data_IF_168936052942
#
_entry.id   IF_168936052942
#
_cell.length_a   1.000
_cell.length_b   1.000
_cell.length_c   1.000
_cell.angle_alpha   90.00
_cell.angle_beta   90.00
_cell.angle_gamma   90.00
#
_symmetry.space_group_name_H-M   'P 1'
#
loop_
_entity.id
_entity.type
_entity.pdbx_description
1 polymer ?
#
# COMPACT_ATOMS: atom_id res chain seq x y z
N UNK A 1 -13.17 16.02 4.29
CA UNK A 1 -11.38 16.16 4.58
C UNK A 1 -10.99 16.12 3.46
N UNK A 2 -9.77 16.66 3.42
CA UNK A 2 -8.50 16.26 2.31
C UNK A 2 -8.21 15.34 2.72
N UNK A 3 -8.41 14.28 2.00
CA UNK A 3 -7.00 13.04 1.56
C UNK A 3 -6.51 12.86 0.67
N UNK A 4 -5.42 12.54 1.01
CA UNK A 4 -3.63 11.88 0.28
C UNK A 4 -3.34 10.98 -0.29
N UNK A 5 -3.75 10.29 -1.06
CA UNK A 5 -3.35 8.58 -1.36
C UNK A 5 -2.03 8.97 -2.22
N UNK A 6 -1.33 8.01 -1.58
CA UNK A 6 0.19 8.03 -1.86
C UNK A 6 0.68 6.63 -2.49
N UNK A 7 0.91 6.11 -3.65
CA UNK A 7 1.19 4.88 -4.26
C UNK A 7 0.94 5.15 -6.07
N UNK A 8 1.26 3.93 -6.28
CA UNK A 8 1.47 3.46 -8.03
C UNK A 8 0.16 3.00 -8.16
N UNK A 9 -0.51 2.93 -9.71
CA UNK A 9 -1.95 2.80 -10.02
C UNK A 9 -1.81 1.22 -10.09
N UNK A 10 -3.21 0.83 -8.95
CA UNK A 10 -3.33 -0.09 -8.79
C UNK A 10 -5.36 -0.13 -8.33
N UNK A 11 -5.26 -1.38 -8.57
CA UNK A 11 -6.77 -1.72 -8.09
C UNK A 11 -7.14 -1.33 -6.75
N UNK A 12 -6.50 -1.71 -5.59
CA UNK A 12 -6.52 -0.67 -4.22
C UNK A 12 -6.71 0.45 -4.46
N UNK A 13 -5.95 1.36 -5.30
CA UNK A 13 -6.03 2.39 -5.55
C UNK A 13 -7.08 3.00 -6.06
N UNK A 14 -7.85 2.40 -6.90
CA UNK A 14 -8.77 2.84 -7.59
C UNK A 14 -10.10 2.54 -6.89
N UNK A 15 -10.20 1.60 -6.03
CA UNK A 15 -11.23 1.37 -4.80
C UNK A 15 -11.11 2.52 -3.89
N UNK A 16 -10.12 3.07 -3.02
CA UNK A 16 -9.70 3.81 -2.93
C UNK A 16 -10.63 5.34 -3.53
N UNK A 17 -10.23 5.39 -4.12
CA UNK A 17 -10.35 6.71 -4.81
C UNK A 17 -12.20 6.69 -5.12
N UNK A 18 -12.36 5.56 -5.61
CA UNK A 18 -13.72 5.42 -5.86
C UNK A 18 -14.93 5.89 -4.34
N UNK A 19 -13.95 4.79 -3.32
CA UNK A 19 -15.21 5.03 -1.95
C UNK A 19 -14.75 6.78 -1.10
N UNK A 20 -13.47 7.12 -1.48
CA UNK A 20 -13.64 8.26 -1.32
C UNK A 20 -13.88 9.47 -1.53
N UNK A 21 -14.18 9.62 -2.85
CA UNK A 21 -15.19 10.19 -3.94
C UNK A 21 -16.54 10.46 -3.54
N UNK A 22 -17.10 8.70 -3.20
CA UNK A 22 -18.59 8.76 -2.74
C UNK A 22 -18.91 9.11 -1.37
N UNK A 23 -17.91 9.08 -0.66
CA UNK A 23 -17.93 9.92 0.94
C UNK A 23 -18.24 10.91 1.20
N UNK A 24 -17.33 11.59 -0.43
CA UNK A 24 -17.86 13.22 -0.58
C UNK A 24 -16.22 14.00 -0.29
N UNK A 25 -15.50 13.06 -0.03
CA UNK A 25 -14.04 13.48 0.11
C UNK A 25 -13.42 14.26 -0.77
N UNK A 26 -12.56 14.96 -0.54
CA UNK A 26 -11.11 16.13 -1.42
C UNK A 26 -10.27 15.00 -1.65
N UNK A 27 -10.02 14.01 -2.83
CA UNK A 27 -9.12 13.24 -2.85
C UNK A 27 -7.72 14.01 -3.71
N UNK A 28 -6.86 13.80 -2.77
CA UNK A 28 -5.60 14.15 -3.67
C UNK A 28 -4.59 12.90 -4.05
N UNK A 29 -3.42 13.10 -5.00
CA UNK A 29 -3.05 11.57 -5.57
C UNK A 29 -1.17 12.25 -5.35
N UNK A 30 -0.65 11.64 -4.84
CA UNK A 30 1.11 11.06 -5.18
C UNK A 30 1.18 9.93 -6.19
N UNK A 31 1.46 9.72 -7.19
CA UNK A 31 1.35 8.41 -7.96
C UNK A 31 3.07 8.22 -8.65
N UNK A 32 3.62 7.31 -9.06
CA UNK A 32 4.76 7.26 -10.18
C UNK A 32 4.61 7.92 -11.26
N UNK A 33 5.40 7.52 -11.90
CA UNK A 33 5.88 8.48 -12.99
C UNK A 33 5.21 7.78 -14.55
N UNK A 34 4.35 6.64 -14.05
CA UNK A 34 3.42 6.01 -15.03
C UNK A 34 2.34 6.72 -15.56
N UNK A 35 2.22 7.14 -16.73
CA UNK A 35 1.10 8.49 -17.32
C UNK A 35 0.37 7.52 -16.85
N UNK A 36 -0.83 7.47 -16.44
CA UNK A 36 -1.67 7.04 -16.40
C UNK A 36 -2.90 7.98 -17.00
N UNK A 37 -2.57 9.16 -17.73
CA UNK A 37 -3.48 10.36 -18.12
C UNK A 37 -4.80 10.05 -18.23
N UNK A 38 -5.95 10.69 -17.46
CA UNK A 38 -7.51 10.11 -17.80
C UNK A 38 -7.96 9.13 -16.63
N UNK A 39 -6.86 7.56 -16.49
CA UNK A 39 -7.39 7.37 -15.63
C UNK A 39 -8.30 7.62 -14.19
N UNK A 40 -7.93 8.37 -13.83
CA UNK A 40 -8.07 9.29 -12.48
C UNK A 40 -8.73 10.44 -12.78
N UNK A 41 -9.44 10.78 -13.52
CA UNK A 41 -10.11 12.02 -13.38
C UNK A 41 -11.37 12.86 -12.62
N UNK A 42 -11.46 12.00 -11.39
CA UNK A 42 -12.17 12.32 -10.35
C UNK A 42 -11.43 12.47 -8.96
N UNK A 43 -10.03 12.65 -9.21
CA UNK A 43 -9.05 13.11 -7.91
C UNK A 43 -9.06 14.96 -8.12
N UNK A 44 -8.93 15.57 -7.34
CA UNK A 44 -8.91 17.20 -7.30
C UNK A 44 -7.67 17.29 -7.66
N UNK A 45 -6.83 16.92 -7.52
CA UNK A 45 -5.17 16.98 -8.21
C UNK A 45 -4.58 15.98 -8.12
N UNK A 46 -3.29 15.66 -9.19
CA UNK A 46 -2.72 14.94 -8.94
C UNK A 46 -1.04 15.15 -9.23
N UNK A 47 0.07 14.46 -8.09
CA UNK A 47 1.23 14.86 -8.30
C UNK A 47 1.85 13.41 -8.99
N UNK A 48 3.37 13.64 -9.63
CA UNK A 48 4.37 12.85 -9.58
C UNK A 48 5.06 12.72 -8.73
N UNK A 49 5.56 11.56 -9.14
CA UNK A 49 6.15 11.31 -7.56
C UNK A 49 7.18 11.83 -7.46
N UNK A 50 7.78 12.63 -6.76
CA UNK A 50 9.18 12.89 -5.67
C UNK A 50 8.89 12.13 -4.50
N UNK A 51 9.98 10.92 -4.02
CA UNK A 51 9.70 11.04 -2.52
C UNK A 51 10.77 11.54 -1.55
N UNK A 52 11.28 12.60 -2.15
CA UNK A 52 12.13 13.48 -1.77
C UNK A 52 11.34 14.32 -0.27
N UNK A 53 12.29 14.66 0.41
CA UNK A 53 11.72 15.00 1.84
C UNK A 53 11.41 16.55 1.85
N UNK A 54 11.68 17.66 0.82
CA UNK A 54 11.42 18.62 0.68
C UNK A 54 10.65 18.87 -0.37
N UNK A 55 10.01 18.39 -1.35
CA UNK A 55 9.10 18.15 -2.57
C UNK A 55 7.85 17.89 -2.11
N UNK A 56 7.67 16.73 -1.25
CA UNK A 56 6.67 16.01 -0.21
C UNK A 56 6.55 16.66 0.26
N UNK A 57 7.22 17.69 1.38
CA UNK A 57 7.03 18.48 2.20
C UNK A 57 6.39 19.88 1.88
N UNK A 58 6.71 20.16 0.13
CA UNK A 58 6.01 21.38 0.07
C UNK A 58 4.48 21.23 -0.66
N UNK A 59 4.60 20.13 -1.13
CA UNK A 59 2.99 19.14 -1.02
C UNK A 59 2.35 19.48 -0.39
N UNK A 60 2.72 18.32 0.70
CA UNK A 60 1.70 18.45 1.89
C UNK A 60 1.37 19.62 2.58
N UNK A 61 2.34 20.73 2.48
CA UNK A 61 2.24 22.01 3.68
C UNK A 61 1.10 22.66 2.56
N UNK A 62 1.34 22.91 1.05
CA UNK A 62 0.18 23.72 0.32
C UNK A 62 -1.26 22.47 0.05
N UNK A 63 -1.80 21.40 0.40
CA UNK A 63 -2.82 20.98 -0.01
C UNK A 63 -3.03 20.88 2.00
N UNK A 64 -2.27 20.76 2.75
CA UNK A 64 -2.78 20.15 3.98
C UNK A 64 -3.62 19.10 4.33
N UNK A 65 -3.26 18.12 4.33
CA UNK A 65 -4.03 17.11 4.05
C UNK A 65 -4.67 16.80 5.25
N UNK A 66 -5.85 16.35 5.82
CA UNK A 66 -6.54 15.55 7.29
C UNK A 66 -5.94 14.30 7.15
N UNK A 67 -6.06 13.24 6.29
CA UNK A 67 -5.52 12.20 5.77
C UNK A 67 -4.81 11.83 4.55
N UNK A 68 -3.49 10.99 5.44
CA UNK A 68 -2.88 10.68 4.49
C UNK A 68 -2.79 9.11 4.40
N UNK A 69 -2.83 7.94 3.35
CA UNK A 69 -2.96 7.18 3.02
C UNK A 69 -1.49 6.33 1.95
N UNK A 70 -1.00 5.61 2.67
CA UNK A 70 0.38 5.60 2.08
C UNK A 70 0.35 3.74 1.33
N UNK A 71 0.26 3.32 0.39
CA UNK A 71 -0.37 2.21 -0.13
C UNK A 71 0.73 1.25 0.58
N UNK A 72 1.72 1.62 0.64
CA UNK A 72 3.05 0.95 1.22
C UNK A 72 3.42 -0.52 0.96
N UNK A 73 3.10 -1.57 1.56
CA UNK A 73 2.87 -3.01 0.71
C UNK A 73 2.78 -3.30 -0.59
N UNK A 74 1.45 -2.38 -0.88
CA UNK A 74 0.98 -2.78 -2.31
C UNK A 74 1.03 -1.45 -2.94
N UNK A 75 2.00 -0.76 -2.83
CA UNK A 75 2.25 0.27 -3.74
C UNK A 75 3.57 -0.19 -4.85
N UNK A 76 2.68 -0.28 -6.39
CA UNK A 76 3.38 -0.64 -7.53
C UNK A 76 4.44 0.16 -7.93
N UNK A 77 4.32 0.79 -7.16
CA UNK A 77 6.83 2.12 -7.65
C UNK A 77 7.20 0.90 -7.49
N UNK A 78 7.45 0.26 -6.51
CA UNK A 78 8.17 -0.66 -5.61
C UNK A 78 8.42 -1.99 -6.85
N UNK A 79 9.80 -2.28 -7.62
CA UNK A 79 10.37 -3.41 -8.25
C UNK A 79 10.50 -4.12 -7.21
N UNK A 80 9.81 -5.41 -6.13
CA UNK A 80 10.52 -6.22 -6.00
C UNK A 80 11.23 -7.37 -6.55
N UNK A 81 11.60 -7.45 -7.70
CA UNK A 81 12.35 -8.15 -8.69
C UNK A 81 13.93 -8.07 -7.39
N UNK A 82 13.91 -6.55 -7.61
CA UNK A 82 15.40 -6.33 -7.10
C UNK A 82 14.81 -5.86 -5.58
N UNK A 83 14.54 -7.03 -4.61
CA UNK A 83 14.27 -6.91 -3.54
C UNK A 83 15.43 -6.25 -2.74
N UNK A 84 16.47 -5.80 -2.52
CA UNK A 84 18.01 -5.42 -1.57
C UNK A 84 17.72 -4.01 -1.88
N UNK A 85 17.34 -3.52 -3.07
CA UNK A 85 17.53 -2.27 -3.89
C UNK A 85 16.51 -1.35 -3.62
N UNK A 86 15.59 -1.92 -3.61
CA UNK A 86 14.27 -1.29 -3.43
C UNK A 86 13.56 -1.54 -1.50
N UNK A 87 14.19 -1.98 -0.96
CA UNK A 87 14.28 -2.36 0.33
C UNK A 87 14.75 -0.84 0.85
N UNK A 88 15.60 -0.32 0.40
CA UNK A 88 16.52 0.75 1.28
C UNK A 88 15.38 1.69 0.86
N UNK A 89 15.22 2.13 -0.42
CA UNK A 89 14.25 2.81 -1.27
C UNK A 89 13.14 2.83 -0.43
N UNK A 90 12.30 1.88 -0.59
CA UNK A 90 11.41 2.07 0.45
C UNK A 90 11.19 2.84 2.00
N UNK A 91 12.01 1.94 2.98
CA UNK A 91 12.56 2.95 3.90
C UNK A 91 13.29 4.39 4.12
N UNK A 92 13.41 4.73 3.12
CA UNK A 92 13.88 6.10 3.30
C UNK A 92 12.34 7.20 2.72
N UNK A 93 11.58 6.55 1.45
CA UNK A 93 10.74 7.15 0.89
C UNK A 93 9.11 6.85 2.01
N UNK A 94 9.15 6.35 3.09
CA UNK A 94 7.96 6.08 4.02
C UNK A 94 8.79 7.30 4.87
N UNK A 95 9.77 7.00 5.14
CA UNK A 95 10.77 8.01 6.31
C UNK A 95 11.14 9.44 5.99
N UNK A 96 10.69 9.83 4.48
CA UNK A 96 10.41 11.08 4.20
C UNK A 96 8.94 11.40 3.63
N UNK A 97 8.07 10.57 3.93
CA UNK A 97 6.71 11.25 4.12
C UNK A 97 5.78 11.55 5.40
N UNK A 98 6.60 10.68 6.05
CA UNK A 98 6.09 10.50 7.77
C UNK A 98 7.13 12.00 8.47
N UNK A 99 7.81 12.49 7.57
CA UNK A 99 9.05 13.31 8.18
C UNK A 99 8.54 14.71 7.72
N UNK A 100 7.26 14.69 6.31
CA UNK A 100 7.10 15.80 5.51
C UNK A 100 5.72 16.31 6.08
N UNK A 101 5.03 14.82 6.78
CA UNK A 101 3.65 15.04 7.37
C UNK A 101 3.76 15.27 8.73
N UNK A 102 4.83 15.39 9.44
CA UNK A 102 4.89 15.50 10.88
C UNK A 102 4.53 16.55 11.44
N UNK A 103 3.97 17.62 10.81
CA UNK A 103 3.87 19.40 11.27
C UNK A 103 2.48 19.11 11.44
N UNK A 104 1.72 18.60 10.90
CA UNK A 104 -0.05 18.56 11.19
C UNK A 104 -0.03 17.53 12.59
N UNK A 105 -0.82 18.57 13.04
CA UNK A 105 -1.16 18.08 14.67
C UNK A 105 -2.08 17.57 14.33
N UNK A 106 -3.75 17.19 14.17
CA UNK A 106 -4.64 16.63 14.01
C UNK A 106 -4.61 15.62 12.68
N UNK A 107 -3.36 15.34 12.00
CA UNK A 107 -3.62 14.50 10.38
C UNK A 107 -3.92 13.34 11.04
N UNK A 108 -3.75 12.43 9.87
CA UNK A 108 -3.94 11.20 10.53
C UNK A 108 -2.84 10.82 9.53
N UNK A 109 -1.84 9.43 9.56
CA UNK A 109 -1.12 8.78 8.32
C UNK A 109 -1.58 7.27 8.63
N UNK A 110 -1.89 6.42 7.55
CA UNK A 110 -2.17 5.37 7.49
C UNK A 110 -1.34 4.53 6.59
N UNK A 111 -0.68 3.38 7.00
CA UNK A 111 0.27 2.68 6.52
C UNK A 111 -0.10 1.32 6.50
N UNK A 112 -0.27 1.14 4.92
CA UNK A 112 -0.67 -0.34 4.53
C UNK A 112 0.78 -1.39 4.51
N UNK A 113 0.66 -2.05 5.63
CA UNK A 113 1.28 -3.51 5.58
C UNK A 113 0.64 -3.95 5.15
N UNK A 114 1.38 -5.73 4.96
CA UNK A 114 1.38 -6.79 4.40
C UNK A 114 1.38 -8.35 5.62
N UNK A 115 0.60 -9.42 5.18
CA UNK A 115 0.84 -10.51 6.01
C UNK A 115 1.69 -10.85 6.03
N UNK A 116 2.63 -10.35 5.16
CA UNK A 116 4.47 -11.29 4.75
C UNK A 116 5.38 -11.13 5.78
N UNK A 117 4.78 -9.93 6.48
CA UNK A 117 5.64 -9.56 7.45
C UNK A 117 5.83 -10.95 8.69
N UNK A 118 4.62 -11.46 8.96
CA UNK A 118 4.90 -13.29 9.72
C UNK A 118 5.87 -14.40 8.89
N UNK A 119 6.10 -14.22 7.57
CA UNK A 119 7.18 -15.41 7.36
C UNK A 119 5.87 -16.49 7.06
N UNK A 120 6.68 -17.44 6.61
CA UNK A 120 6.13 -18.42 6.00
C UNK A 120 5.21 -19.80 7.22
N UNK A 121 3.98 -19.97 6.42
CA UNK A 121 3.69 -20.89 7.39
C UNK A 121 3.01 -20.95 9.08
N UNK A 122 1.96 -21.08 9.01
CA UNK A 122 0.74 -21.12 10.39
C UNK A 122 0.24 -21.75 10.16
N UNK A 123 -0.18 -22.81 11.58
CA UNK A 123 -0.62 -24.03 11.08
C UNK A 123 -1.56 -23.58 12.14
N UNK A 124 -2.41 -22.38 12.52
CA UNK A 124 -3.28 -21.61 13.22
C UNK A 124 -3.78 -20.61 12.37
N UNK A 125 -5.04 -19.93 13.18
CA UNK A 125 -5.13 -18.06 12.79
C UNK A 125 -4.21 -17.78 13.43
N UNK A 126 -3.92 -16.56 12.76
CA UNK A 126 -2.51 -15.22 12.77
C UNK A 126 -3.40 -14.19 13.27
N UNK A 127 -2.72 -14.43 14.67
CA UNK A 127 -3.09 -12.64 15.43
C UNK A 127 -2.48 -11.28 15.37
N UNK A 128 -2.40 -10.45 15.75
CA UNK A 128 -1.38 -9.33 15.59
C UNK A 128 -0.57 -9.08 16.38
N UNK A 129 -0.73 -9.75 17.44
CA UNK A 129 0.32 -9.95 18.64
C UNK A 129 1.71 -10.62 18.07
N UNK A 130 0.97 -11.72 17.17
CA UNK A 130 2.03 -12.63 16.55
C UNK A 130 3.45 -11.99 16.15
N UNK A 131 5.23 -13.06 16.58
CA UNK A 131 6.02 -12.34 16.08
C UNK A 131 5.84 -12.12 14.70
N UNK A 132 6.71 -10.91 14.23
CA UNK A 132 6.80 -11.14 12.76
C UNK A 132 8.58 -11.70 12.43
N UNK A 133 8.60 -13.03 11.75
CA UNK A 133 9.41 -13.82 11.55
C UNK A 133 10.11 -13.73 9.85
N UNK A 134 9.38 -13.32 9.10
CA UNK A 134 9.59 -13.26 7.41
C UNK A 134 11.30 -13.10 7.44
N UNK A 135 12.06 -13.77 6.49
CA UNK A 135 13.15 -13.38 6.29
C UNK A 135 13.77 -12.54 4.76
N UNK A 136 12.50 -12.45 4.02
CA UNK A 136 12.85 -11.48 3.18
C UNK A 136 13.24 -9.98 3.02
N UNK A 137 13.84 -9.63 2.01
CA UNK A 137 14.04 -7.96 2.47
C UNK A 137 12.80 -7.44 2.35
N UNK A 138 11.74 -7.90 1.07
CA UNK A 138 10.84 -7.06 1.17
C UNK A 138 9.79 -6.78 2.64
N UNK A 139 9.91 -8.08 3.27
CA UNK A 139 8.80 -8.30 4.46
C UNK A 139 9.71 -7.74 5.46
N UNK A 140 11.05 -7.56 5.55
CA UNK A 140 11.95 -6.50 6.21
C UNK A 140 11.71 -5.14 5.95
N UNK A 141 11.79 -4.97 5.03
CA UNK A 141 11.33 -3.25 4.77
C UNK A 141 9.80 -3.17 4.97
N UNK A 142 9.29 -4.21 4.95
CA UNK A 142 7.61 -3.62 5.41
C UNK A 142 7.77 -3.67 7.13
N UNK A 143 7.75 -4.29 7.60
CA UNK A 143 7.80 -4.49 8.77
C UNK A 143 8.67 -3.38 9.46
N UNK A 144 10.03 -2.64 8.72
CA UNK A 144 10.46 -1.64 9.62
C UNK A 144 9.91 -0.05 9.29
N UNK A 145 9.05 -0.49 8.44
CA UNK A 145 7.93 0.69 8.35
C UNK A 145 6.91 0.87 9.22
N UNK A 146 6.84 -0.57 9.76
CA UNK A 146 5.42 -0.81 10.98
C UNK A 146 6.31 0.04 12.19
N UNK A 147 7.93 -0.39 12.16
CA UNK A 147 8.36 0.29 13.74
C UNK A 147 8.99 2.01 13.48
N UNK A 148 9.08 2.84 12.06
CA UNK A 148 8.82 3.78 12.02
C UNK A 148 7.21 4.49 12.24
N UNK A 149 6.99 3.63 11.53
CA UNK A 149 4.98 4.43 11.91
C UNK A 149 5.15 4.95 13.42
N UNK A 150 5.36 3.39 14.39
CA UNK A 150 5.59 3.11 16.06
C UNK A 150 6.29 4.18 16.19
N UNK A 151 7.59 4.76 15.57
CA UNK A 151 8.45 5.56 16.43
C UNK A 151 7.70 6.90 16.31
N UNK A 152 7.08 7.54 15.41
CA UNK A 152 6.73 8.83 15.10
C UNK A 152 5.27 8.87 16.20
N UNK A 153 4.01 7.69 16.13
CA UNK A 153 3.40 7.77 17.07
C UNK A 153 3.65 8.00 18.66
N UNK A 154 4.97 7.22 19.07
CA UNK A 154 5.72 7.26 20.45
C UNK A 154 6.42 8.83 20.63
N UNK A 155 6.84 9.00 19.66
CA UNK A 155 7.87 10.38 20.06
C UNK A 155 7.31 11.51 19.28
N UNK A 156 6.72 11.74 18.53
CA UNK A 156 6.08 12.64 17.80
C UNK A 156 4.56 13.02 18.25
N UNK A 157 3.78 11.83 18.83
CA UNK A 157 2.65 12.15 19.00
C UNK A 157 1.70 11.86 17.49
N UNK A 158 2.25 11.52 16.75
CA UNK A 158 1.53 11.62 15.31
C UNK A 158 0.35 10.25 15.70
N UNK A 159 -0.77 10.46 14.80
CA UNK A 159 -1.63 9.68 14.72
C UNK A 159 -1.68 8.74 13.31
N UNK A 160 -0.74 7.69 13.56
CA UNK A 160 -0.35 6.67 12.95
C UNK A 160 -1.28 5.36 13.38
N UNK A 161 -1.43 4.94 11.58
CA UNK A 161 -1.88 4.04 11.58
C UNK A 161 -1.32 2.68 10.78
N UNK A 162 -1.35 1.68 11.30
CA UNK A 162 -0.50 0.49 10.68
C UNK A 162 -2.25 -0.57 10.28
N UNK A 163 -2.32 -0.76 8.96
CA UNK A 163 -3.21 -1.88 8.72
C UNK A 163 -2.41 -3.30 7.81
N UNK A 164 -2.45 -4.41 9.02
CA UNK A 164 -1.77 -5.30 7.96
C UNK A 164 -3.23 -6.47 6.91
N UNK A 165 -3.04 -6.04 5.73
CA UNK A 165 -3.76 -6.62 4.62
C UNK A 165 -3.14 -8.07 4.31
N UNK A 166 -4.01 -9.65 4.81
CA UNK A 166 -3.92 -10.60 3.89
C UNK A 166 -4.04 -9.99 2.27
N UNK A 167 -4.13 -11.35 1.78
CA UNK A 167 -4.03 -11.24 0.07
C UNK A 167 -5.72 -10.64 -0.15
N UNK A 168 -5.58 -9.79 -1.23
CA UNK A 168 -6.62 -8.89 -1.30
C UNK A 168 -7.13 -9.73 -2.97
N UNK A 169 -8.65 -9.61 -2.85
CA UNK A 169 -9.05 -10.09 -4.20
C UNK A 169 -9.86 -9.20 -4.87
N UNK A 170 -9.99 -9.37 -5.97
CA UNK A 170 -11.19 -8.30 -7.24
C UNK A 170 -11.54 -9.36 -7.97
N UNK A 171 -13.06 -9.00 -8.35
CA UNK A 171 -13.38 -9.59 -8.99
C UNK A 171 -12.98 -9.19 -10.30
N UNK A 172 -12.46 -9.53 -11.65
CA UNK A 172 -11.81 -8.91 -12.62
C UNK A 172 -12.52 -8.08 -13.26
N UNK A 173 -12.36 -7.14 -13.92
CA UNK A 173 -13.39 -6.17 -15.02
C UNK A 173 -12.86 -6.96 -16.05
N UNK A 174 -14.33 -7.25 -16.95
CA UNK A 174 -14.24 -7.55 -17.92
C UNK A 174 -12.41 -7.21 -19.20
N UNK A 175 -12.04 -8.48 -19.27
CA UNK A 175 -10.70 -8.06 -20.26
C UNK A 175 -8.86 -7.65 -19.59
N UNK A 176 -9.28 -8.00 -18.04
CA UNK A 176 -7.77 -7.68 -17.49
C UNK A 176 -8.05 -9.04 -16.54
N UNK A 177 -7.27 -9.86 -16.70
CA UNK A 177 -6.85 -11.40 -15.62
C UNK A 177 -6.50 -10.78 -14.49
N UNK A 178 -7.10 -11.11 -13.34
CA UNK A 178 -5.71 -10.95 -11.99
C UNK A 178 -5.20 -12.43 -12.32
N UNK A 179 -3.83 -11.88 -12.02
CA UNK A 179 -2.07 -12.57 -12.14
C UNK A 179 -2.25 -13.24 -10.84
N UNK A 180 -3.32 -13.06 -9.79
CA UNK A 180 -3.36 -13.73 -8.48
C UNK A 180 -3.97 -15.29 -8.80
N UNK A 181 -2.86 -16.03 -8.10
CA UNK A 181 -3.12 -17.61 -8.80
C UNK A 181 -4.15 -18.21 -8.41
N UNK A 182 -4.55 -17.93 -7.09
CA UNK A 182 -6.14 -18.36 -6.05
C UNK A 182 -7.03 -17.67 -6.78
N UNK A 183 -6.70 -16.78 -7.46
CA UNK A 183 -8.14 -16.12 -7.74
C UNK A 183 -8.21 -16.97 -9.34
N UNK A 184 -7.07 -17.17 -9.87
CA UNK A 184 -6.78 -17.80 -11.16
C UNK A 184 -7.91 -19.32 -10.83
N UNK A 185 -7.19 -19.61 -10.20
CA UNK A 185 -7.92 -20.70 -9.64
C UNK A 185 -9.66 -21.03 -9.15
N UNK A 186 -9.45 -20.26 -8.67
CA UNK A 186 -11.37 -19.92 -8.70
C UNK A 186 -12.15 -19.77 -9.89
N UNK A 187 -11.14 -19.02 -10.48
CA UNK A 187 -12.10 -18.82 -11.96
C UNK A 187 -12.05 -19.80 -12.71
N UNK A 188 -10.98 -20.70 -12.86
CA UNK A 188 -11.08 -22.39 -13.14
C UNK A 188 -11.81 -22.93 -12.58
N UNK A 189 -12.00 -23.11 -11.43
CA UNK A 189 -13.06 -24.01 -10.51
C UNK A 189 -14.53 -23.55 -11.18
N UNK A 190 -14.95 -22.13 -11.22
CA UNK A 190 -16.30 -21.67 -11.79
C UNK A 190 -16.42 -22.27 -12.96
N UNK A 191 -15.55 -22.55 -14.03
CA UNK A 191 -15.41 -22.84 -15.45
C UNK A 191 -15.92 -24.07 -15.84
N UNK A 192 -14.95 -25.37 -14.97
CA UNK A 192 -14.59 -26.61 -15.44
C UNK A 192 -15.25 -27.38 -14.07
N UNK A 193 -15.47 -26.80 -13.20
CA UNK A 193 -16.06 -27.66 -11.77
C UNK A 193 -14.73 -28.52 -11.40
N UNK A 194 -13.38 -28.11 -11.66
CA UNK A 194 -12.20 -29.00 -11.50
C UNK A 194 -11.43 -28.37 -11.27
N UNK A 195 -10.50 -28.56 -10.10
CA UNK A 195 -9.19 -27.53 -9.69
C UNK A 195 -8.34 -28.55 -10.35
N UNK A 196 -7.56 -27.75 -11.22
CA UNK A 196 -5.87 -28.52 -11.48
C UNK A 196 -4.93 -27.98 -10.31
N UNK A 197 -4.68 -28.85 -9.18
CA UNK A 197 -3.73 -28.31 -8.39
C UNK A 197 -2.06 -28.55 -8.77
N UNK A 198 -1.80 -27.60 -9.27
CA UNK A 198 -0.50 -27.82 -9.41
C UNK A 198 0.56 -27.71 -7.93
N UNK A 199 1.01 -28.65 -7.69
CA UNK A 199 1.91 -28.36 -5.89
C UNK A 199 2.83 -27.54 -6.23
N UNK A 200 3.47 -27.30 -6.98
CA UNK A 200 4.69 -26.10 -7.42
C UNK A 200 4.17 -25.13 -7.13
N UNK A 201 3.06 -24.39 -7.96
CA UNK A 201 2.81 -23.11 -7.69
C UNK A 201 1.06 -22.48 -6.96
N UNK A 202 0.61 -23.20 -5.72
CA UNK A 202 -0.16 -23.32 -4.88
C UNK A 202 0.57 -22.80 -3.67
N UNK A 203 2.26 -22.48 -3.24
CA UNK A 203 2.64 -21.96 -2.19
C UNK A 203 3.78 -21.53 -2.87
N UNK A 204 3.96 -19.82 -2.44
CA UNK A 204 5.61 -20.04 -3.12
C UNK A 204 6.54 -19.91 -1.65
#
# INVERSE_FOLDING_TARGET
MIVFLVGGESRLMDALITKMEKDGHKTYLLTGKRDGRGKYRRVFERYNFPYDSESVREIFTNVNPDLVIFLGAYDTNYDWSDARRESVRYTADLTNLLSAYAFKQNGRFVYLSSEVVYGRSYSSDIHETEPASSKSFQAMAILQGENICKSYRDTREMDTRVLRFDHMYDIPRKGKADNNPCFQMMLEMLKTNQIAANSRNVFP
#
